data_IF_869565737186
#
_entry.id   IF_869565737186
#
_cell.length_a   1.000
_cell.length_b   1.000
_cell.length_c   1.000
_cell.angle_alpha   90.00
_cell.angle_beta   90.00
_cell.angle_gamma   90.00
#
_symmetry.space_group_name_H-M   'P 1'
#
loop_
_entity.id
_entity.type
_entity.pdbx_description
1 polymer ?
#
# COMPACT_ATOMS: atom_id res chain seq x y z
N UNK A 1 -3.30 3.79 -12.17
CA UNK A 1 -3.25 4.37 -11.00
C UNK A 1 -4.16 5.26 -11.16
N UNK A 2 -3.81 5.99 -9.83
CA UNK A 2 -4.86 6.98 -9.81
C UNK A 2 -6.47 6.68 -9.22
N UNK A 3 -6.59 5.40 -9.22
CA UNK A 3 -8.06 4.75 -9.19
C UNK A 3 -9.14 5.06 -10.27
N UNK A 4 -8.16 5.12 -11.61
CA UNK A 4 -9.14 5.22 -12.64
C UNK A 4 -8.48 4.54 -14.03
N UNK A 5 -7.42 4.05 -13.82
CA UNK A 5 -6.71 3.24 -14.89
C UNK A 5 -5.55 2.38 -14.47
N UNK A 6 -5.32 1.23 -15.36
CA UNK A 6 -4.47 0.13 -15.15
C UNK A 6 -5.16 -1.26 -15.00
N UNK A 7 -4.02 -2.43 -15.02
CA UNK A 7 -4.65 -3.89 -15.67
C UNK A 7 -3.92 -4.79 -14.65
N UNK A 8 -4.31 -5.75 -14.26
CA UNK A 8 -3.17 -6.72 -13.73
C UNK A 8 -2.14 -7.41 -14.18
N UNK A 9 -1.73 -7.38 -15.23
CA UNK A 9 -1.10 -7.67 -16.29
C UNK A 9 0.41 -6.83 -16.18
N UNK A 10 0.10 -5.16 -15.79
CA UNK A 10 1.26 -4.38 -15.33
C UNK A 10 2.08 -5.42 -13.84
N UNK A 11 1.19 -6.67 -12.84
CA UNK A 11 2.02 -6.69 -12.03
C UNK A 11 2.67 -7.96 -12.19
N UNK A 12 2.48 -9.04 -13.61
CA UNK A 12 2.65 -10.13 -14.08
C UNK A 12 4.74 -10.55 -13.98
N UNK A 13 5.62 -9.07 -14.25
CA UNK A 13 6.89 -9.68 -14.19
C UNK A 13 7.56 -9.62 -12.57
N UNK A 14 6.76 -8.79 -11.89
CA UNK A 14 7.06 -9.05 -10.19
C UNK A 14 6.28 -9.62 -9.73
N UNK A 15 5.62 -10.33 -10.43
CA UNK A 15 4.72 -11.99 -9.61
C UNK A 15 5.83 -13.05 -10.17
N UNK A 16 6.60 -13.01 -11.27
CA UNK A 16 7.75 -13.89 -11.87
C UNK A 16 8.53 -13.90 -11.47
N UNK A 17 9.32 -12.49 -10.76
CA UNK A 17 10.19 -12.27 -10.00
C UNK A 17 10.54 -13.08 -8.25
N UNK A 18 8.50 -12.23 -8.22
CA UNK A 18 8.82 -13.22 -6.60
C UNK A 18 8.52 -14.99 -6.45
N UNK A 19 7.67 -15.19 -7.07
CA UNK A 19 7.77 -16.80 -7.89
C UNK A 19 8.95 -17.24 -7.85
N UNK A 20 10.03 -16.97 -8.62
CA UNK A 20 11.77 -17.34 -8.73
C UNK A 20 11.96 -17.31 -7.11
N UNK A 21 11.61 -16.42 -6.17
CA UNK A 21 12.09 -16.16 -4.88
C UNK A 21 11.59 -17.20 -3.64
N UNK A 22 10.83 -17.94 -4.28
CA UNK A 22 9.83 -19.01 -3.03
C UNK A 22 8.29 -18.32 -2.67
N UNK A 23 7.99 -17.43 -3.17
CA UNK A 23 6.57 -16.87 -2.85
C UNK A 23 5.67 -17.50 -3.92
N UNK A 24 4.48 -17.53 -3.20
CA UNK A 24 3.51 -17.31 -4.12
C UNK A 24 2.85 -16.07 -4.40
N UNK A 25 2.96 -15.10 -5.89
CA UNK A 25 2.83 -14.40 -6.18
C UNK A 25 1.23 -14.09 -7.15
N UNK A 26 0.33 -13.24 -6.74
CA UNK A 26 -0.98 -12.82 -7.59
C UNK A 26 -0.78 -11.81 -7.73
N UNK A 27 -1.36 -11.15 -8.94
CA UNK A 27 -1.95 -9.50 -9.59
C UNK A 27 -3.04 -9.30 -9.46
N UNK A 28 -3.72 -8.47 -8.68
CA UNK A 28 -5.29 -8.40 -8.75
C UNK A 28 -5.59 -7.25 -9.55
N UNK A 29 -7.15 -7.37 -10.24
CA UNK A 29 -7.60 -5.96 -10.99
C UNK A 29 -8.47 -5.60 -9.33
N UNK A 30 -7.96 -4.86 -9.64
CA UNK A 30 -9.86 -3.71 -8.73
C UNK A 30 -10.42 -2.45 -9.34
N UNK A 31 -11.61 -2.34 -8.69
CA UNK A 31 -12.45 -1.30 -9.49
C UNK A 31 -11.86 0.26 -9.98
N UNK A 32 -11.79 0.69 -10.91
CA UNK A 32 -11.44 1.95 -11.40
C UNK A 32 -12.27 2.72 -10.54
N UNK A 33 -12.37 3.03 -9.78
CA UNK A 33 -13.89 4.22 -9.26
C UNK A 33 -13.49 5.37 -9.83
N UNK A 34 -12.56 6.18 -9.97
CA UNK A 34 -12.17 7.25 -10.42
C UNK A 34 -11.89 7.58 -11.97
N UNK A 35 -12.44 6.55 -12.88
CA UNK A 35 -12.78 6.14 -14.28
C UNK A 35 -13.09 7.48 -14.34
N UNK A 36 -13.06 8.56 -15.13
CA UNK A 36 -13.95 9.98 -15.44
C UNK A 36 -14.21 10.56 -14.82
N UNK A 37 -13.55 10.60 -13.62
CA UNK A 37 -13.33 11.23 -12.54
C UNK A 37 -12.20 11.97 -11.95
N UNK A 38 -12.16 13.17 -11.33
CA UNK A 38 -10.94 14.15 -10.87
C UNK A 38 -10.51 13.52 -9.79
N UNK A 39 -9.33 12.57 -9.40
CA UNK A 39 -8.95 12.51 -7.99
C UNK A 39 -8.12 13.95 -7.75
N UNK A 40 -7.60 14.88 -8.22
CA UNK A 40 -6.87 16.03 -7.81
C UNK A 40 -7.63 16.68 -7.21
N UNK A 41 -7.48 17.84 -7.62
CA UNK A 41 -7.66 19.21 -6.26
C UNK A 41 -9.26 19.83 -6.49
N UNK A 42 -9.50 19.73 -7.51
CA UNK A 42 -10.93 20.00 -8.87
C UNK A 42 -12.19 19.17 -8.52
N UNK A 43 -11.11 17.57 -7.69
CA UNK A 43 -12.20 16.72 -7.15
C UNK A 43 -13.58 16.75 -6.35
N UNK A 44 -13.73 15.76 -5.66
CA UNK A 44 -14.88 15.51 -4.74
C UNK A 44 -14.18 14.51 -3.71
N UNK A 45 -13.65 15.14 -2.36
CA UNK A 45 -13.34 14.52 -1.10
C UNK A 45 -13.90 12.91 -0.73
N UNK A 46 -15.58 13.08 -0.57
CA UNK A 46 -16.06 11.51 -0.66
C UNK A 46 -15.58 10.84 -2.11
N UNK A 47 -15.46 11.12 -2.75
CA UNK A 47 -15.47 10.32 -4.02
C UNK A 47 -13.86 9.68 -3.90
N UNK A 48 -12.99 10.35 -3.58
CA UNK A 48 -11.52 10.32 -3.27
C UNK A 48 -11.64 8.94 -1.99
N UNK A 49 -12.36 9.23 -1.15
CA UNK A 49 -12.38 8.18 0.09
C UNK A 49 -13.24 6.77 -0.59
N UNK A 50 -14.35 7.11 -1.56
CA UNK A 50 -15.01 5.87 -1.74
C UNK A 50 -14.24 5.10 -2.88
N UNK A 51 -12.95 5.57 -3.33
CA UNK A 51 -12.29 5.00 -4.62
C UNK A 51 -11.38 4.46 -3.72
N UNK A 52 -10.37 4.66 -2.64
CA UNK A 52 -10.25 3.88 -1.60
C UNK A 52 -11.08 2.78 -0.87
N UNK A 53 -11.62 3.01 -0.87
CA UNK A 53 -12.74 1.99 -0.30
C UNK A 53 -13.21 0.64 -0.95
N UNK A 54 -13.48 1.38 -2.35
CA UNK A 54 -13.41 0.49 -3.52
C UNK A 54 -12.07 -0.78 -3.36
N UNK A 55 -11.31 -0.13 -3.84
CA UNK A 55 -9.77 -0.57 -3.63
C UNK A 55 -9.18 -1.56 -2.58
N UNK A 56 -9.41 -1.25 -1.47
CA UNK A 56 -9.53 -1.80 0.17
C UNK A 56 -10.17 -3.08 -0.10
N UNK A 57 -11.83 -3.28 -0.45
CA UNK A 57 -12.64 -4.29 -0.47
C UNK A 57 -12.25 -5.24 -1.44
N UNK A 58 -11.79 -4.81 -2.77
CA UNK A 58 -11.69 -5.54 -4.08
C UNK A 58 -10.63 -6.70 -3.98
N UNK A 59 -9.21 -5.58 -2.57
CA UNK A 59 -8.31 -6.32 -2.37
C UNK A 59 -8.63 -7.54 -1.00
N UNK A 60 -9.31 -7.06 -0.09
CA UNK A 60 -9.80 -8.16 0.53
C UNK A 60 -10.93 -9.21 -0.07
N UNK A 61 -11.48 -8.74 -0.71
CA UNK A 61 -12.12 -10.34 -1.96
C UNK A 61 -11.10 -10.98 -2.40
N UNK A 62 -9.96 -10.16 -3.24
CA UNK A 62 -9.08 -11.24 -3.59
C UNK A 62 -8.27 -11.91 -2.49
N UNK A 63 -8.09 -11.59 -1.30
CA UNK A 63 -7.14 -11.84 -0.51
C UNK A 63 -8.31 -13.10 0.18
N UNK A 64 -9.26 -13.40 0.71
CA UNK A 64 -10.37 -14.20 1.17
C UNK A 64 -10.45 -14.87 -0.04
N UNK A 65 -10.29 -15.03 -1.41
CA UNK A 65 -10.50 -16.09 -2.42
C UNK A 65 -9.10 -16.76 -2.51
N UNK A 66 -7.84 -16.13 -2.85
CA UNK A 66 -6.56 -16.85 -2.42
C UNK A 66 -6.83 -17.87 -1.35
N UNK A 67 -7.35 -17.34 -0.11
CA UNK A 67 -7.33 -17.99 1.47
C UNK A 67 -7.85 -19.28 0.86
N UNK A 68 -9.43 -18.90 0.08
CA UNK A 68 -10.15 -20.13 -0.30
C UNK A 68 -9.34 -21.34 -1.04
N UNK A 69 -8.30 -20.86 -1.76
CA UNK A 69 -7.50 -21.81 -2.62
C UNK A 69 -6.00 -22.48 -2.22
N UNK A 70 -6.11 -21.98 -0.74
CA UNK A 70 -4.81 -22.19 -0.07
C UNK A 70 -4.35 -23.86 -0.27
N UNK A 71 -5.11 -24.72 -0.23
CA UNK A 71 -4.57 -26.01 -0.28
C UNK A 71 -4.12 -26.56 -1.86
N UNK A 72 -4.41 -26.05 -3.38
CA UNK A 72 -4.19 -26.00 -4.37
C UNK A 72 -2.62 -25.01 -4.54
N UNK A 73 -2.62 -23.41 -4.16
CA UNK A 73 -1.50 -22.70 -4.45
C UNK A 73 -0.75 -22.97 -2.84
N UNK A 74 -1.00 -23.43 -2.15
CA UNK A 74 -0.06 -23.97 -1.28
C UNK A 74 0.36 -22.57 0.17
N UNK A 75 -0.82 -21.93 -0.33
CA UNK A 75 -0.86 -20.42 0.43
C UNK A 75 -0.79 -20.82 2.25
N UNK A 76 0.07 -20.38 2.91
CA UNK A 76 -0.22 -20.30 4.77
C UNK A 76 -1.24 -18.81 4.68
N UNK A 77 -2.44 -18.65 5.63
CA UNK A 77 -3.02 -17.49 5.48
C UNK A 77 -2.39 -16.29 6.85
N UNK A 78 -1.43 -17.36 7.45
CA UNK A 78 -0.71 -16.52 7.92
C UNK A 78 0.20 -15.78 8.10
N UNK A 79 0.84 -15.78 6.48
CA UNK A 79 2.12 -15.15 5.48
C UNK A 79 1.97 -14.30 4.61
N UNK A 80 0.61 -14.06 4.46
CA UNK A 80 0.49 -12.79 3.85
C UNK A 80 0.47 -11.68 3.47
N UNK A 81 1.42 -11.42 2.22
CA UNK A 81 2.03 -9.82 2.40
C UNK A 81 1.07 -8.96 1.52
N UNK A 82 1.35 -7.69 1.02
CA UNK A 82 0.34 -6.65 0.01
C UNK A 82 1.37 -6.13 -0.41
N UNK A 83 1.17 -5.79 -1.78
CA UNK A 83 2.15 -4.92 -1.97
C UNK A 83 1.30 -3.82 -3.25
N UNK A 84 1.54 -2.62 -3.23
CA UNK A 84 1.02 -1.49 -4.44
C UNK A 84 2.05 -0.52 -5.08
N UNK A 85 1.46 0.37 -5.68
CA UNK A 85 2.19 1.58 -6.10
C UNK A 85 0.94 2.64 -6.13
N UNK A 86 1.47 4.12 -5.79
CA UNK A 86 0.70 5.05 -5.69
C UNK A 86 -0.91 5.08 -5.26
N UNK A 87 -1.70 4.82 -6.29
CA UNK A 87 -3.40 4.54 -5.52
C UNK A 87 -3.11 2.77 -4.97
N UNK A 88 -2.22 1.74 -5.66
CA UNK A 88 -2.19 0.34 -5.05
C UNK A 88 -1.51 0.61 -3.77
N UNK A 89 -0.51 1.51 -3.25
CA UNK A 89 0.10 1.39 -2.11
C UNK A 89 -1.29 2.56 -1.02
N UNK A 90 -2.40 2.83 -1.64
CA UNK A 90 -2.99 3.70 -0.49
C UNK A 90 -3.84 2.92 -0.61
N UNK A 91 -4.74 1.64 -1.50
CA UNK A 91 -5.51 0.46 -1.34
C UNK A 91 -4.51 -0.09 -0.56
N UNK A 92 -2.92 -0.53 -0.38
CA UNK A 92 -2.89 -1.98 0.75
C UNK A 92 -3.11 -0.96 2.14
N UNK A 93 -2.37 0.27 2.20
CA UNK A 93 -2.79 1.34 3.39
C UNK A 93 -4.07 0.42 4.15
N UNK A 94 -4.91 0.99 3.00
CA UNK A 94 -6.53 1.74 3.74
C UNK A 94 -6.93 -0.17 3.93
N UNK A 95 -6.46 -1.00 3.05
CA UNK A 95 -6.95 -2.71 3.79
C UNK A 95 -6.23 -3.13 4.67
N UNK A 96 -5.27 -2.97 4.92
CA UNK A 96 -4.39 -3.33 6.08
C UNK A 96 -5.53 -2.66 7.39
N UNK A 97 -5.44 -1.61 7.24
CA UNK A 97 -5.60 -0.51 9.04
C UNK A 97 -6.74 -0.24 8.67
N UNK A 98 -7.95 -0.39 7.69
CA UNK A 98 -9.10 0.07 8.34
C UNK A 98 -10.09 -0.63 8.92
N UNK A 99 -11.26 -0.07 9.78
CA UNK A 99 -12.16 -1.21 10.27
C UNK A 99 -12.90 -2.26 8.88
N UNK A 100 -12.25 -3.50 8.75
CA UNK A 100 -13.38 -4.00 7.91
C UNK A 100 -14.80 -4.59 7.72
N UNK A 101 -15.18 -4.10 9.58
CA UNK A 101 -16.38 -4.41 9.55
C UNK A 101 -17.20 -2.80 8.84
N UNK A 102 -16.30 -1.90 9.50
CA UNK A 102 -17.36 -0.75 9.19
C UNK A 102 -17.35 0.02 7.62
N UNK A 103 -16.03 -0.59 7.32
CA UNK A 103 -15.92 -0.07 5.80
C UNK A 103 -15.90 -1.35 4.35
N UNK A 104 -16.27 -2.20 4.89
CA UNK A 104 -16.91 -3.68 3.90
C UNK A 104 -18.20 -2.52 2.80
N UNK A 105 -18.00 -2.80 1.64
CA UNK A 105 -18.86 -2.99 0.34
C UNK A 105 -19.73 -4.27 0.35
N UNK A 106 -18.85 -5.12 0.68
CA UNK A 106 -19.25 -6.52 0.19
C UNK A 106 -18.86 -7.40 1.32
N UNK A 107 -19.48 -8.36 1.39
CA UNK A 107 -19.21 -9.67 2.12
C UNK A 107 -18.22 -10.41 1.63
N UNK A 108 -17.04 -10.69 2.62
CA UNK A 108 -15.84 -11.60 2.06
C UNK A 108 -15.63 -12.49 3.64
N UNK A 109 -14.90 -14.03 3.33
CA UNK A 109 -14.56 -14.62 4.40
C UNK A 109 -13.31 -14.29 4.81
N UNK A 110 -12.90 -13.10 5.19
CA UNK A 110 -11.51 -13.19 6.10
C UNK A 110 -12.31 -12.91 7.09
N UNK A 111 -11.47 -14.22 8.63
CA UNK A 111 -11.31 -13.60 9.65
C UNK A 111 -11.80 -12.51 10.40
N UNK A 112 -12.09 -12.07 11.89
CA UNK A 112 -12.31 -10.91 12.29
C UNK A 112 -10.67 -10.66 12.67
N UNK A 113 -10.34 -11.57 12.90
CA UNK A 113 -8.69 -11.16 14.07
C UNK A 113 -7.73 -11.62 12.55
N UNK A 114 -7.89 -11.53 11.61
CA UNK A 114 -7.22 -11.95 10.12
C UNK A 114 -6.49 -10.67 10.44
N UNK A 115 -4.62 -10.37 9.87
CA UNK A 115 -4.11 -9.50 9.58
C UNK A 115 -2.96 -9.61 8.68
N UNK A 116 -2.91 -9.02 7.65
CA UNK A 116 -1.62 -9.27 6.73
C UNK A 116 -0.19 -9.63 7.33
N UNK A 117 0.65 -10.59 7.29
CA UNK A 117 1.97 -9.92 7.42
C UNK A 117 2.94 -9.34 7.18
N UNK A 118 2.71 -7.91 6.47
CA UNK A 118 2.74 -6.66 6.16
C UNK A 118 2.90 -6.49 4.95
N UNK A 119 3.40 -5.19 4.39
CA UNK A 119 3.04 -4.73 3.31
C UNK A 119 4.34 -3.69 3.11
N UNK A 120 4.11 -3.63 1.23
CA UNK A 120 4.99 -2.71 0.65
C UNK A 120 3.82 -1.55 -0.07
N UNK A 121 4.60 -0.48 -0.11
CA UNK A 121 3.97 0.77 -0.13
C UNK A 121 4.99 1.79 -0.91
N UNK A 122 4.89 1.61 -2.30
CA UNK A 122 5.60 2.81 -2.92
C UNK A 122 4.65 4.20 -3.55
N UNK A 123 4.93 5.36 -3.07
CA UNK A 123 4.33 6.37 -2.88
C UNK A 123 2.81 5.99 -2.43
N UNK A 124 2.67 6.32 -1.49
CA UNK A 124 1.59 5.58 -1.16
C UNK A 124 1.26 6.48 0.44
N UNK A 125 -0.02 6.40 1.02
CA UNK A 125 -0.36 7.32 1.50
C UNK A 125 -1.68 6.64 2.61
N UNK A 126 -1.77 7.09 3.64
CA UNK A 126 -3.28 6.95 4.42
C UNK A 126 -3.51 7.50 4.91
N UNK A 127 -5.05 7.95 5.23
CA UNK A 127 -5.67 9.25 5.56
C UNK A 127 -5.61 9.63 6.77
N UNK A 128 -5.29 8.56 7.80
CA UNK A 128 -5.15 9.05 9.58
C UNK A 128 -4.08 8.01 9.84
N UNK A 129 -3.20 8.14 10.62
CA UNK A 129 -1.99 7.90 11.51
C UNK A 129 -2.97 6.63 12.72
N UNK A 130 -3.83 7.61 12.89
CA UNK A 130 -4.61 6.72 14.19
C UNK A 130 -5.33 5.67 13.91
N UNK A 131 -5.67 5.11 12.81
CA UNK A 131 -6.04 3.98 12.41
C UNK A 131 -4.72 2.48 12.19
N UNK A 132 -3.64 2.86 12.26
CA UNK A 132 -2.55 2.52 12.46
C UNK A 132 -2.21 2.20 14.05
N UNK A 133 -2.42 0.97 14.99
CA UNK A 133 -2.67 0.74 16.46
C UNK A 133 -1.48 0.19 17.12
N UNK A 134 -1.23 -0.08 18.11
CA UNK A 134 -0.38 -1.27 18.34
C UNK A 134 -1.17 -2.44 18.61
N UNK A 135 -2.26 -2.46 18.04
CA UNK A 135 -2.91 -4.04 17.96
C UNK A 135 -2.94 -4.75 16.27
N UNK A 136 -3.18 -3.09 15.57
CA UNK A 136 -2.76 -3.48 14.19
C UNK A 136 -1.90 -3.11 13.19
N UNK A 137 -0.45 -2.71 14.15
CA UNK A 137 0.46 -2.26 12.97
C UNK A 137 1.18 -3.59 12.71
N UNK A 138 1.33 -3.48 11.22
CA UNK A 138 2.57 -4.73 10.68
C UNK A 138 3.59 -4.09 10.01
N UNK A 139 4.70 -5.42 9.62
CA UNK A 139 5.82 -4.68 9.28
C UNK A 139 5.62 -3.86 7.91
N UNK A 140 6.05 -3.17 7.56
CA UNK A 140 6.18 -2.16 6.14
C UNK A 140 7.11 -1.85 5.60
N UNK A 141 7.57 -1.72 4.21
CA UNK A 141 8.32 -1.71 3.60
C UNK A 141 7.88 -0.08 2.95
N UNK A 142 8.47 0.89 2.64
CA UNK A 142 8.28 2.29 2.08
C UNK A 142 9.23 2.72 1.26
N UNK A 143 9.09 3.27 -0.09
CA UNK A 143 9.91 3.74 -0.88
C UNK A 143 9.11 5.28 -1.43
N UNK A 144 9.63 6.22 -1.34
CA UNK A 144 9.00 7.31 -2.16
C UNK A 144 9.95 8.12 -2.21
N UNK A 145 9.81 9.12 -3.41
CA UNK A 145 10.45 10.44 -3.78
C UNK A 145 9.80 11.47 -2.97
N UNK A 146 11.22 12.30 -2.14
CA UNK A 146 10.98 13.61 -1.48
C UNK A 146 10.39 14.97 -2.05
N UNK A 147 10.39 14.96 -3.19
CA UNK A 147 9.84 15.76 -4.17
C UNK A 147 8.09 15.61 -4.81
N UNK A 148 8.20 14.41 -4.40
CA UNK A 148 6.59 14.12 -5.16
C UNK A 148 5.42 15.29 -5.08
N UNK A 149 4.77 15.51 -5.84
CA UNK A 149 3.64 16.62 -5.80
C UNK A 149 2.53 15.91 -5.91
N UNK A 150 2.46 14.50 -6.16
CA UNK A 150 0.80 13.85 -6.49
C UNK A 150 0.38 13.52 -5.01
N UNK A 151 1.07 12.50 -4.35
CA UNK A 151 1.22 11.96 -3.06
C UNK A 151 2.21 12.68 -2.45
N UNK A 152 1.88 13.42 -1.24
CA UNK A 152 2.65 13.63 -0.07
C UNK A 152 3.62 12.91 0.19
N UNK A 153 5.15 12.69 0.43
CA UNK A 153 6.23 12.05 1.12
C UNK A 153 5.98 12.32 2.64
N UNK A 154 5.72 13.40 3.02
CA UNK A 154 5.24 13.39 4.46
C UNK A 154 3.82 13.94 4.94
N UNK A 155 3.73 14.76 5.53
CA UNK A 155 2.02 14.83 6.11
C UNK A 155 1.72 16.31 5.59
N UNK A 156 0.58 16.09 3.86
CA UNK A 156 0.13 17.04 3.49
C UNK A 156 -0.74 17.07 3.08
N UNK A 157 -1.81 17.97 2.39
CA UNK A 157 -3.05 17.21 1.55
C UNK A 157 -2.30 16.29 -0.11
N UNK A 158 -3.35 15.78 -0.26
CA UNK A 158 -3.33 14.78 -1.50
C UNK A 158 -3.37 16.24 -2.20
N UNK A 159 -2.22 16.06 -3.48
CA UNK A 159 -1.75 17.10 -4.75
C UNK A 159 -1.28 18.25 -4.26
N UNK A 160 -1.10 18.56 -3.32
CA UNK A 160 -0.88 19.68 -2.38
C UNK A 160 -1.87 20.56 -2.78
N UNK A 161 -3.22 20.54 -2.58
CA UNK A 161 -4.31 21.06 -2.72
C UNK A 161 -4.73 22.06 -1.85
N UNK A 162 -4.97 23.37 -2.37
CA UNK A 162 -5.72 24.43 -1.42
C UNK A 162 -6.54 23.83 -0.42
N UNK A 163 -6.45 24.45 0.76
CA UNK A 163 -7.82 24.20 1.84
C UNK A 163 -9.23 24.51 1.57
N UNK A 164 -9.68 25.44 0.34
CA UNK A 164 -10.72 25.72 -0.14
C UNK A 164 -11.19 24.45 -1.47
N UNK A 165 -10.27 23.65 -1.49
CA UNK A 165 -10.48 23.17 -2.78
C UNK A 165 -11.51 21.16 -2.52
N UNK A 166 -12.21 21.09 -3.30
CA UNK A 166 -13.58 20.29 -3.16
C UNK A 166 -12.97 18.83 -3.18
N UNK A 167 -11.59 18.61 -3.35
CA UNK A 167 -11.02 17.57 -3.33
C UNK A 167 -9.65 17.48 -2.58
N UNK A 168 -9.99 18.59 -1.52
CA UNK A 168 -9.02 18.51 -0.43
C UNK A 168 -9.39 17.37 0.95
N UNK A 169 -8.23 16.56 0.87
CA UNK A 169 -7.99 16.00 1.55
C UNK A 169 -6.43 15.44 2.23
N UNK A 170 -6.80 15.31 3.83
CA UNK A 170 -5.13 15.48 4.12
C UNK A 170 -4.69 13.60 4.12
N UNK A 171 -3.29 13.71 3.75
CA UNK A 171 -2.58 12.43 3.53
C UNK A 171 -1.39 12.65 4.76
N UNK A 172 -0.99 11.25 5.07
CA UNK A 172 0.23 10.47 5.80
C UNK A 172 1.03 9.93 5.01
N UNK A 173 2.01 10.05 4.41
CA UNK A 173 3.04 9.67 3.14
C UNK A 173 3.75 8.57 4.22
N UNK A 174 4.69 8.33 3.25
CA UNK A 174 5.92 7.06 3.47
C UNK A 174 7.02 7.60 4.61
N UNK A 175 7.36 9.14 4.66
CA UNK A 175 7.91 9.51 5.91
C UNK A 175 6.39 9.20 7.34
N UNK A 176 6.18 10.11 7.43
CA UNK A 176 4.94 10.21 8.08
C UNK A 176 5.00 8.79 8.91
N UNK A 177 4.22 8.04 8.02
CA UNK A 177 4.24 6.86 8.31
C UNK A 177 5.57 5.79 8.82
N UNK A 178 6.51 5.55 8.66
CA UNK A 178 7.50 5.30 9.03
C UNK A 178 7.98 5.71 10.20
N UNK A 179 8.16 7.04 10.66
CA UNK A 179 8.54 8.36 11.89
C UNK A 179 7.50 7.77 13.02
N UNK A 180 5.92 7.26 12.24
CA UNK A 180 4.86 6.79 13.27
C UNK A 180 5.22 5.44 13.73
N UNK A 181 5.26 4.18 12.96
CA UNK A 181 5.68 2.59 13.33
C UNK A 181 7.04 2.84 14.07
N UNK A 182 8.06 3.57 13.53
CA UNK A 182 9.28 3.97 13.84
C UNK A 182 9.04 4.17 15.41
N UNK A 183 7.96 4.67 16.28
CA UNK A 183 8.03 5.23 17.48
C UNK A 183 7.15 4.30 18.21
N UNK A 184 6.33 3.49 17.78
CA UNK A 184 5.51 2.01 18.01
C UNK A 184 6.46 0.87 18.41
N UNK A 185 7.59 0.80 17.85
CA UNK A 185 8.74 0.22 17.93
C UNK A 185 8.63 -1.12 16.86
N UNK A 186 7.84 -1.54 15.75
CA UNK A 186 7.63 -2.04 14.96
C UNK A 186 8.46 -1.69 13.55
N UNK A 187 8.68 -3.25 13.00
CA UNK A 187 9.22 -3.10 11.50
C UNK A 187 8.84 -2.55 10.30
N UNK A 188 10.02 -1.42 10.07
CA UNK A 188 9.78 -0.38 9.13
C UNK A 188 11.12 0.14 8.52
N UNK A 189 10.87 -0.32 7.09
CA UNK A 189 11.56 0.29 6.34
C UNK A 189 11.45 1.72 5.36
N UNK A 190 12.15 2.48 5.43
CA UNK A 190 11.48 4.06 3.97
C UNK A 190 12.78 4.11 3.49
N UNK A 191 12.79 3.96 1.73
CA UNK A 191 13.63 4.08 1.05
C UNK A 191 13.37 5.86 0.44
N UNK A 192 14.07 6.85 0.83
CA UNK A 192 13.93 7.97 0.02
C UNK A 192 14.52 8.25 -0.86
N UNK A 193 14.05 8.71 -2.31
CA UNK A 193 14.63 8.61 -3.28
C UNK A 193 15.02 10.83 -3.57
N UNK A 194 15.77 11.12 -3.12
CA UNK A 194 16.41 12.79 -2.75
C UNK A 194 15.95 13.23 -4.17
N UNK A 195 15.30 14.39 -3.91
CA UNK A 195 15.48 15.34 -5.52
C UNK A 195 14.41 14.31 -6.54
N UNK A 196 13.99 13.05 -6.01
CA UNK A 196 12.83 12.80 -7.06
C UNK A 196 11.44 13.07 -6.82
N UNK A 197 10.56 12.45 -7.74
CA UNK A 197 9.31 12.92 -7.85
C UNK A 197 8.42 11.08 -7.63
N UNK A 198 7.02 11.67 -8.14
CA UNK A 198 5.87 10.57 -8.15
C UNK A 198 6.72 8.97 -9.37
N UNK A 199 7.71 9.67 -10.00
CA UNK A 199 8.45 8.65 -10.96
C UNK A 199 8.91 7.13 -9.95
N UNK A 200 9.27 7.17 -9.24
CA UNK A 200 9.92 6.15 -8.49
C UNK A 200 8.62 5.53 -7.82
N UNK A 201 7.68 5.55 -7.98
CA UNK A 201 6.51 4.94 -7.26
C UNK A 201 6.68 3.53 -7.52
N UNK A 202 7.08 2.69 -8.66
CA UNK A 202 7.21 1.89 -9.55
C UNK A 202 8.71 0.56 -9.25
N UNK A 203 9.46 1.91 -8.83
CA UNK A 203 11.09 1.37 -9.30
C UNK A 203 11.33 -0.02 -8.36
N UNK A 204 10.92 -0.11 -6.93
CA UNK A 204 11.10 -1.61 -6.34
C UNK A 204 10.53 -2.52 -7.12
N UNK A 205 9.53 -2.51 -8.16
CA UNK A 205 8.65 -3.55 -8.44
C UNK A 205 9.16 -3.64 -9.77
N UNK A 206 9.86 -2.59 -10.41
CA UNK A 206 10.38 -3.06 -11.69
C UNK A 206 11.91 -2.90 -11.85
N UNK A 207 12.73 -2.83 -10.98
CA UNK A 207 14.29 -2.29 -11.41
C UNK A 207 15.07 -3.18 -9.98
N UNK A 208 14.43 -3.16 -8.50
CA UNK A 208 15.01 -3.39 -7.27
C UNK A 208 14.59 -4.47 -6.76
N UNK A 209 13.98 -5.51 -7.26
CA UNK A 209 12.94 -6.45 -6.91
C UNK A 209 13.26 -6.97 -5.64
N UNK A 210 14.62 -7.43 -5.75
CA UNK A 210 15.47 -8.07 -4.34
C UNK A 210 15.20 -7.15 -3.17
N UNK A 211 15.39 -6.15 -3.21
CA UNK A 211 14.87 -4.75 -1.95
C UNK A 211 14.14 -5.36 -1.42
N UNK A 212 12.51 -6.04 -1.71
CA UNK A 212 11.39 -6.40 -1.43
C UNK A 212 11.56 -7.60 -1.23
N UNK A 213 12.06 -8.77 -1.85
CA UNK A 213 12.25 -10.15 -1.41
C UNK A 213 12.53 -10.26 -0.67
N UNK A 214 14.07 -9.21 0.07
CA UNK A 214 15.28 -9.31 0.88
C UNK A 214 14.07 -9.16 2.14
N UNK A 215 13.57 -7.94 2.28
CA UNK A 215 12.58 -7.25 3.16
C UNK A 215 11.24 -8.59 3.58
N UNK A 216 10.90 -9.13 2.92
CA UNK A 216 10.15 -10.34 3.30
C UNK A 216 10.52 -11.37 4.02
N UNK A 217 11.73 -11.83 3.37
CA UNK A 217 12.15 -13.15 3.95
C UNK A 217 12.78 -12.57 5.48
N UNK A 218 13.67 -11.39 5.52
CA UNK A 218 13.32 -11.21 7.06
C UNK A 218 12.38 -10.50 8.27
N UNK A 219 11.37 -10.61 7.34
CA UNK A 219 10.01 -10.19 8.27
C UNK A 219 9.77 -11.72 9.11
N UNK A 220 9.54 -13.11 7.58
CA UNK A 220 9.64 -13.92 7.72
C UNK A 220 10.38 -14.81 8.72
N UNK A 221 11.35 -14.58 8.92
CA UNK A 221 12.37 -14.69 9.79
C UNK A 221 12.33 -14.58 11.15
N UNK A 222 11.34 -13.68 11.41
CA UNK A 222 10.79 -12.63 12.30
C UNK A 222 12.08 -11.51 12.87
N UNK A 223 12.44 -11.50 12.21
CA UNK A 223 14.02 -9.73 12.64
C UNK A 223 12.65 -8.64 12.51
N UNK A 224 13.34 -7.84 13.84
CA UNK A 224 12.61 -6.31 14.11
C UNK A 224 13.85 -5.70 13.46
N UNK A 225 13.39 -4.75 12.61
CA UNK A 225 14.50 -3.76 11.90
C UNK A 225 13.72 -2.33 11.89
N UNK A 226 14.05 -1.47 11.86
CA UNK A 226 13.71 0.10 11.61
C UNK A 226 15.00 0.99 10.95
N UNK A 227 14.92 1.08 9.61
CA UNK A 227 15.85 1.27 8.57
C UNK A 227 15.29 2.98 7.34
N UNK A 228 16.30 3.67 7.68
CA UNK A 228 15.90 4.67 6.48
C UNK A 228 17.05 5.08 5.74
N UNK A 229 16.79 5.20 4.55
CA UNK A 229 18.19 5.09 3.84
C UNK A 229 17.54 6.31 2.94
N UNK A 230 18.33 7.35 2.54
CA UNK A 230 18.41 8.48 1.76
C UNK A 230 19.72 8.13 0.80
N UNK A 231 18.51 8.02 -1.18
CA UNK A 231 19.41 7.76 -2.13
C UNK A 231 19.40 8.99 -2.57
N UNK A 232 20.70 9.30 -3.46
CA UNK A 232 20.76 10.73 -4.35
C UNK A 232 20.91 10.09 -5.96
N UNK A 233 21.45 9.09 -6.56
CA UNK A 233 21.40 8.76 -7.31
C UNK A 233 20.36 7.76 -8.16
#
# INVERSE_FOLDING_TARGET
GGFSSGERSAGHPFCEFMAGEGFVAASISYTLYMQDKDFSCGGITGEKIKAMQYGANDLWLATSYLIGQRKTYRIDPSKIFIAGSSAGAETCFHAAFWNREQMKRYEHRLPDDFRYAGMIAGAGAIMDLNLITAQNRIPTLMFHGDQDRLVPYGTAAHHYCDPSATGWLMFFGSHSVFEYLRNMGETCSLLTYRDKGHEVAGILFDQNQEVISRFLKRVLDGEIFQEHAVLTD
#
